data_IF_117525838966
#
_entry.id   IF_117525838966
#
_cell.length_a   1.000
_cell.length_b   1.000
_cell.length_c   1.000
_cell.angle_alpha   90.00
_cell.angle_beta   90.00
_cell.angle_gamma   90.00
#
_symmetry.space_group_name_H-M   'P 1'
#
loop_
_entity.id
_entity.type
_entity.pdbx_description
1 polymer ?
#
# COMPACT_ATOMS: atom_id res chain seq x y z
N UNK A 1 -24.63 13.28 6.19
CA UNK A 1 -25.77 13.40 4.87
C UNK A 1 -24.76 14.29 3.60
N UNK A 2 -24.26 13.50 2.71
CA UNK A 2 -23.80 14.74 1.51
C UNK A 2 -24.97 15.40 1.14
N UNK A 3 -24.94 16.80 1.00
CA UNK A 3 -26.11 17.55 0.26
C UNK A 3 -26.47 17.09 -1.16
N UNK A 4 -27.37 16.85 -1.63
CA UNK A 4 -27.77 16.62 -2.90
C UNK A 4 -27.00 17.49 -4.03
N UNK A 5 -26.59 18.53 -3.87
CA UNK A 5 -26.18 19.86 -5.16
C UNK A 5 -24.87 19.02 -5.23
N UNK A 6 -24.00 18.49 -4.08
CA UNK A 6 -22.47 18.34 -4.08
C UNK A 6 -22.98 16.76 -5.04
N UNK A 7 -23.47 16.17 -4.57
CA UNK A 7 -23.84 14.81 -5.81
C UNK A 7 -23.94 15.01 -6.86
N UNK A 8 -25.09 16.25 -7.66
CA UNK A 8 -24.93 16.44 -8.87
C UNK A 8 -23.52 17.59 -9.53
N UNK A 9 -22.62 17.53 -8.87
CA UNK A 9 -21.36 18.26 -9.45
C UNK A 9 -20.20 17.28 -9.59
N UNK A 10 -20.63 15.84 -9.39
CA UNK A 10 -19.61 14.74 -9.50
C UNK A 10 -20.31 13.33 -10.01
N UNK A 11 -19.46 13.15 -11.13
CA UNK A 11 -19.83 12.00 -11.84
C UNK A 11 -18.67 10.93 -11.40
N UNK A 12 -19.77 10.05 -10.58
CA UNK A 12 -19.26 8.47 -10.43
C UNK A 12 -19.18 7.66 -11.42
N UNK A 13 -17.86 6.84 -11.23
CA UNK A 13 -17.75 6.04 -11.96
C UNK A 13 -17.86 4.81 -11.31
N UNK A 14 -18.34 3.65 -11.32
CA UNK A 14 -17.88 2.54 -10.92
C UNK A 14 -16.73 1.80 -11.56
N UNK A 15 -15.61 1.31 -10.68
CA UNK A 15 -14.29 0.50 -10.86
C UNK A 15 -14.44 -0.94 -11.12
N UNK A 16 -14.40 -1.59 -12.18
CA UNK A 16 -14.22 -3.12 -11.25
C UNK A 16 -13.25 -3.75 -10.71
N UNK A 17 -12.84 -4.42 -9.97
CA UNK A 17 -11.90 -4.64 -9.03
C UNK A 17 -10.95 -5.31 -9.98
N UNK A 18 -9.71 -5.07 -10.33
CA UNK A 18 -8.80 -5.89 -11.34
C UNK A 18 -9.00 -5.69 -12.46
N UNK A 19 -9.77 -5.06 -12.94
CA UNK A 19 -10.20 -4.69 -14.06
C UNK A 19 -9.15 -2.87 -14.27
N UNK A 20 -8.19 -2.89 -15.62
CA UNK A 20 -7.69 -1.63 -15.29
C UNK A 20 -9.07 -0.75 -16.58
N UNK A 21 -8.77 0.41 -16.24
CA UNK A 21 -9.49 1.68 -16.96
C UNK A 21 -8.52 3.02 -16.66
N UNK A 22 -9.07 3.30 -18.13
CA UNK A 22 -8.14 5.05 -18.54
C UNK A 22 -8.86 6.09 -17.43
N UNK A 23 -7.87 7.05 -17.04
CA UNK A 23 -8.59 7.96 -15.95
C UNK A 23 -8.22 9.27 -17.03
N UNK A 24 -9.66 9.60 -17.28
CA UNK A 24 -9.98 10.82 -17.83
C UNK A 24 -9.38 11.95 -18.03
N UNK A 25 -9.12 12.62 -18.92
CA UNK A 25 -8.08 13.56 -19.22
C UNK A 25 -6.81 13.06 -19.13
N UNK A 26 -6.52 12.41 -18.95
CA UNK A 26 -5.04 11.76 -18.94
C UNK A 26 -4.50 10.31 -19.50
N UNK A 27 -2.97 10.58 -19.87
CA UNK A 27 -2.75 8.99 -20.15
C UNK A 27 -2.13 8.20 -19.16
N UNK A 28 -3.11 8.14 -18.10
CA UNK A 28 -3.05 7.12 -16.90
C UNK A 28 -3.83 6.08 -16.94
N UNK A 29 -3.46 4.83 -16.94
CA UNK A 29 -4.05 3.62 -16.38
C UNK A 29 -4.69 3.13 -14.96
N UNK A 30 -5.26 3.10 -14.34
CA UNK A 30 -5.77 2.81 -12.93
C UNK A 30 -6.72 1.21 -12.82
N UNK A 31 -5.86 0.77 -11.81
CA UNK A 31 -6.23 -0.96 -11.73
C UNK A 31 -6.73 -0.69 -10.20
N UNK A 32 -7.48 -0.54 -9.20
CA UNK A 32 -8.63 -0.86 -8.22
C UNK A 32 -8.03 -2.46 -7.77
N UNK A 33 -7.75 -2.57 -6.59
CA UNK A 33 -7.74 -4.05 -5.78
C UNK A 33 -8.25 -3.86 -4.73
N UNK A 34 -8.95 -4.89 -3.95
CA UNK A 34 -9.53 -5.00 -2.81
C UNK A 34 -9.06 -4.98 -1.40
N UNK A 35 -8.84 -4.43 -0.92
CA UNK A 35 -8.11 -4.70 0.92
C UNK A 35 -9.12 -4.94 2.02
N UNK A 36 -8.63 -5.68 3.30
CA UNK A 36 -9.84 -5.47 4.11
C UNK A 36 -8.82 -4.61 5.10
N UNK A 37 -9.52 -4.17 6.03
CA UNK A 37 -9.81 -3.31 6.76
C UNK A 37 -10.50 -3.45 7.89
N UNK A 38 -10.68 -4.30 9.00
CA UNK A 38 -11.05 -4.78 10.15
C UNK A 38 -12.18 -5.64 9.21
N UNK A 39 -12.15 -6.90 8.77
CA UNK A 39 -13.05 -7.60 7.96
C UNK A 39 -14.35 -7.75 9.10
N UNK A 40 -15.49 -7.13 8.25
CA UNK A 40 -15.87 -7.16 6.44
C UNK A 40 -15.66 -6.02 6.15
N UNK A 41 -15.23 -5.45 7.05
CA UNK A 41 -14.79 -3.85 5.95
C UNK A 41 -14.00 -3.97 5.24
N UNK A 42 -14.00 -2.79 3.57
CA UNK A 42 -13.14 -3.11 2.50
C UNK A 42 -12.45 -1.65 2.51
N UNK A 43 -11.61 -1.84 2.23
CA UNK A 43 -10.75 -0.46 1.70
C UNK A 43 -9.89 -0.87 0.21
N UNK A 44 -9.19 0.00 -0.19
CA UNK A 44 -8.94 -0.13 -1.62
C UNK A 44 -7.53 0.07 -2.27
N UNK A 45 -6.92 -0.56 -2.65
CA UNK A 45 -5.22 -0.08 -3.28
C UNK A 45 -5.91 0.11 -4.82
N UNK A 46 -5.30 1.30 -5.52
CA UNK A 46 -5.00 1.58 -6.68
C UNK A 46 -3.74 1.84 -7.51
N UNK A 47 -3.18 0.93 -8.42
CA UNK A 47 -1.93 0.85 -9.42
C UNK A 47 -2.37 1.80 -10.39
N UNK A 48 -1.26 2.79 -10.57
CA UNK A 48 -1.37 3.98 -11.22
C UNK A 48 -0.14 3.65 -12.89
N UNK A 49 -0.35 3.34 -13.80
CA UNK A 49 0.10 3.18 -14.81
C UNK A 49 0.52 4.13 -15.61
N UNK A 50 1.72 4.25 -16.31
CA UNK A 50 1.32 5.57 -17.12
C UNK A 50 3.11 4.98 -18.75
N UNK A 51 2.67 4.75 -19.64
CA UNK A 51 3.86 3.58 -20.14
C UNK A 51 4.35 2.71 -19.49
N UNK A 52 5.88 2.78 -19.34
CA UNK A 52 7.02 2.01 -18.58
C UNK A 52 6.78 2.13 -17.28
N UNK A 53 6.23 3.01 -16.44
CA UNK A 53 6.54 3.40 -15.36
C UNK A 53 4.78 3.33 -14.59
N UNK A 54 4.91 2.84 -12.95
CA UNK A 54 3.80 2.41 -12.67
C UNK A 54 4.10 2.73 -11.12
N UNK A 55 3.20 3.58 -10.32
CA UNK A 55 3.07 3.29 -8.69
C UNK A 55 1.57 2.41 -8.31
N UNK A 56 2.21 1.92 -7.10
CA UNK A 56 0.94 1.64 -5.96
C UNK A 56 0.74 1.89 -5.05
N UNK A 57 -0.37 2.75 -4.77
CA UNK A 57 -1.35 3.31 -3.22
C UNK A 57 -1.86 2.41 -2.59
N UNK A 58 -1.73 2.12 -1.16
CA UNK A 58 -2.42 1.61 -0.30
C UNK A 58 -3.33 2.05 -0.04
N UNK A 59 -4.80 2.39 0.42
CA UNK A 59 -5.54 2.53 1.25
C UNK A 59 -5.27 1.76 2.54
N UNK A 60 -5.82 2.04 3.85
CA UNK A 60 -5.76 1.33 4.79
C UNK A 60 -6.15 -0.07 4.95
N UNK A 61 -5.11 -1.35 5.43
CA UNK A 61 -5.27 -2.26 5.43
C UNK A 61 -4.09 -3.24 6.40
N UNK A 62 -4.90 -4.31 6.95
CA UNK A 62 -4.59 -5.02 7.71
C UNK A 62 -3.68 -6.14 7.29
N UNK A 63 -2.42 -6.85 7.96
CA UNK A 63 -1.96 -7.95 7.03
C UNK A 63 -3.35 -9.28 6.90
N UNK A 64 -3.39 -10.03 5.75
CA UNK A 64 -3.90 -11.46 5.36
C UNK A 64 -4.01 -11.91 6.59
N UNK A 65 -3.03 -12.37 7.12
CA UNK A 65 -3.17 -13.55 8.63
C UNK A 65 -4.17 -12.79 9.54
N UNK A 66 -4.16 -11.05 9.63
CA UNK A 66 -5.02 -11.00 10.69
C UNK A 66 -6.46 -10.73 10.44
N UNK A 67 -6.57 -10.19 9.22
CA UNK A 67 -8.09 -10.18 8.64
C UNK A 67 -8.55 -11.27 7.93
N UNK A 68 -7.76 -12.40 8.13
CA UNK A 68 -8.40 -14.10 7.23
C UNK A 68 -8.81 -13.88 5.80
N UNK A 69 -7.71 -12.71 5.57
CA UNK A 69 -8.35 -12.56 3.95
C UNK A 69 -7.00 -13.44 3.11
N UNK A 70 -7.05 -13.29 1.34
CA UNK A 70 -6.04 -13.33 0.81
C UNK A 70 -5.92 -11.90 -0.17
N UNK A 71 -6.57 -11.02 0.66
CA UNK A 71 -6.34 -9.66 -0.61
C UNK A 71 -5.29 -9.20 -0.93
N UNK A 72 -3.99 -9.25 0.14
CA UNK A 72 -2.80 -8.72 0.13
C UNK A 72 -2.25 -9.22 -1.04
N UNK A 73 -2.10 -10.95 -0.77
CA UNK A 73 -1.52 -12.20 -1.59
C UNK A 73 -2.18 -12.30 -3.05
N UNK A 74 -3.29 -11.51 -3.28
CA UNK A 74 -3.99 -11.43 -4.73
C UNK A 74 -3.50 -9.97 -5.09
N UNK A 75 -3.00 -9.25 -4.96
CA UNK A 75 -1.73 -8.00 -5.29
C UNK A 75 -0.81 -8.18 -5.63
N UNK A 76 -0.21 -9.05 -4.54
CA UNK A 76 1.36 -9.75 -4.41
C UNK A 76 1.05 -10.30 -6.10
N UNK A 77 0.46 -11.17 -6.07
CA UNK A 77 0.56 -12.05 -7.37
C UNK A 77 0.46 -10.79 -8.44
N UNK A 78 -1.09 -10.01 -8.78
CA UNK A 78 -0.80 -9.20 -10.13
C UNK A 78 0.32 -8.00 -10.29
N UNK A 79 0.96 -7.74 -8.98
CA UNK A 79 2.14 -6.81 -9.33
C UNK A 79 3.27 -7.48 -9.59
N UNK A 80 3.42 -8.35 -9.09
CA UNK A 80 4.84 -9.50 -9.21
C UNK A 80 5.52 -9.34 -11.08
N UNK A 81 4.93 -9.59 -11.47
CA UNK A 81 5.06 -9.25 -13.32
C UNK A 81 5.60 -7.73 -13.70
N UNK A 82 5.36 -6.70 -12.93
CA UNK A 82 5.38 -5.18 -12.98
C UNK A 82 6.78 -4.84 -12.03
N UNK A 83 6.78 -5.45 -10.94
CA UNK A 83 8.41 -5.70 -10.48
C UNK A 83 9.35 -5.96 -11.04
N UNK A 84 9.44 -7.32 -11.75
CA UNK A 84 10.32 -8.19 -12.52
C UNK A 84 10.81 -7.31 -13.62
N UNK A 85 9.72 -7.07 -14.14
CA UNK A 85 10.19 -5.84 -15.55
C UNK A 85 10.98 -4.57 -14.73
N UNK A 86 10.60 -4.01 -13.89
CA UNK A 86 11.12 -2.76 -13.15
C UNK A 86 10.52 -1.82 -13.70
N UNK A 87 8.60 -2.05 -13.84
CA UNK A 87 7.78 -1.37 -14.34
C UNK A 87 7.49 -0.28 -13.30
N UNK A 88 7.18 -1.25 -12.03
CA UNK A 88 6.81 -0.88 -10.36
C UNK A 88 7.81 -0.94 -10.09
N UNK A 89 8.39 0.01 -9.48
CA UNK A 89 9.76 0.91 -8.16
C UNK A 89 9.05 0.67 -6.94
N UNK A 90 7.79 1.45 -7.03
CA UNK A 90 7.95 2.39 -5.77
C UNK A 90 6.57 2.03 -5.56
N UNK A 91 5.53 1.63 -4.31
CA UNK A 91 4.68 1.83 -3.56
C UNK A 91 4.60 2.69 -2.17
N UNK A 92 3.60 2.72 -2.21
CA UNK A 92 2.78 3.73 -0.55
C UNK A 92 1.90 2.56 0.03
N UNK A 93 2.96 2.39 0.97
CA UNK A 93 1.80 1.06 2.15
C UNK A 93 1.98 2.00 3.49
N UNK A 94 0.55 1.86 4.07
CA UNK A 94 0.52 2.36 5.36
C UNK A 94 1.22 0.95 6.64
N UNK A 95 2.04 2.02 7.65
CA UNK A 95 2.15 1.49 9.03
C UNK A 95 1.88 2.29 10.10
N UNK A 96 0.52 1.91 10.49
CA UNK A 96 0.33 2.66 11.20
C UNK A 96 0.28 2.61 13.08
N UNK A 97 0.98 1.65 13.33
CA UNK A 97 1.30 1.34 14.83
C UNK A 97 2.95 0.59 14.24
N UNK A 98 3.42 0.89 16.13
CA UNK A 98 4.70 0.38 16.52
C UNK A 98 4.40 -1.49 16.58
N UNK A 99 5.48 -2.61 16.25
CA UNK A 99 5.28 -3.82 16.90
C UNK A 99 4.93 -3.90 18.51
N UNK A 100 4.91 -2.77 19.08
CA UNK A 100 4.33 -2.99 20.41
C UNK A 100 2.90 -3.24 20.78
N UNK A 101 2.50 -2.47 19.69
CA UNK A 101 0.76 -2.77 19.38
C UNK A 101 0.12 -4.02 19.48
N UNK A 102 -1.05 -4.47 20.58
CA UNK A 102 -1.15 -5.42 20.08
C UNK A 102 -2.12 -5.91 19.35
N UNK A 103 -2.34 -7.51 18.36
CA UNK A 103 -2.37 -7.57 17.37
C UNK A 103 -4.34 -7.24 17.64
N UNK A 104 -4.75 -7.99 18.18
CA UNK A 104 -6.31 -7.28 18.25
C UNK A 104 -6.77 -5.65 19.00
N UNK A 105 -5.93 -5.15 18.76
CA UNK A 105 -6.23 -3.88 18.84
C UNK A 105 -5.23 -2.84 17.56
N UNK A 106 -4.97 -3.35 16.67
CA UNK A 106 -4.52 -2.70 15.43
C UNK A 106 -6.05 -2.13 14.06
N UNK A 107 -7.00 -2.58 14.84
CA UNK A 107 -7.80 -1.86 13.70
C UNK A 107 -7.69 -2.21 12.34
N UNK A 108 -7.35 -3.83 11.40
CA UNK A 108 -7.36 -3.28 10.23
C UNK A 108 -6.05 -2.45 9.71
N UNK A 109 -4.96 -2.34 10.52
CA UNK A 109 -3.56 -2.19 10.18
C UNK A 109 -2.48 -2.62 10.39
N UNK A 110 -1.47 -2.18 9.69
CA UNK A 110 -0.31 -2.82 9.88
C UNK A 110 1.04 -2.04 10.96
N UNK A 111 1.65 -3.19 11.07
CA UNK A 111 2.88 -2.89 12.33
C UNK A 111 4.30 -2.90 10.95
N UNK A 112 5.31 -2.48 11.71
CA UNK A 112 6.52 -3.00 10.88
C UNK A 112 6.82 -4.56 10.71
N UNK A 113 6.75 -5.00 11.75
CA UNK A 113 6.42 -6.88 11.96
C UNK A 113 5.72 -7.11 10.98
N UNK A 114 4.30 -7.03 10.49
CA UNK A 114 3.67 -7.77 9.73
C UNK A 114 3.48 -7.09 7.76
N UNK A 115 4.03 -5.89 8.33
CA UNK A 115 4.62 -5.47 6.73
C UNK A 115 5.18 -6.51 6.23
N UNK A 116 6.56 -6.65 7.16
CA UNK A 116 7.81 -7.84 6.72
C UNK A 116 7.06 -9.08 6.44
N UNK A 117 6.06 -9.46 7.38
CA UNK A 117 5.80 -10.79 6.71
C UNK A 117 4.84 -10.56 5.98
N UNK A 118 4.14 -9.59 5.08
CA UNK A 118 3.35 -9.51 4.12
C UNK A 118 4.61 -8.94 3.13
N UNK A 119 6.08 -8.44 2.91
CA UNK A 119 6.85 -8.71 1.82
C UNK A 119 7.58 -9.90 1.84
N UNK A 120 7.03 -10.50 2.84
CA UNK A 120 8.03 -12.24 2.60
C UNK A 120 6.86 -12.65 1.60
N UNK A 121 5.79 -12.65 1.77
CA UNK A 121 5.01 -13.19 0.18
C UNK A 121 5.13 -12.71 -0.68
N UNK A 122 5.12 -11.56 -0.50
CA UNK A 122 5.71 -10.48 -2.11
C UNK A 122 7.17 -11.47 -2.33
N UNK A 123 7.70 -11.29 -1.84
CA UNK A 123 9.21 -12.11 -2.49
C UNK A 123 9.08 -13.36 -2.67
N UNK A 124 8.03 -14.24 -2.07
CA UNK A 124 8.30 -15.91 -2.94
C UNK A 124 7.57 -15.53 -4.63
N UNK A 125 6.54 -14.64 -4.51
CA UNK A 125 6.55 -14.41 -6.19
C UNK A 125 7.54 -13.88 -7.05
N UNK A 126 7.95 -12.52 -6.36
CA UNK A 126 9.34 -11.93 -7.29
C UNK A 126 10.69 -12.73 -7.02
N UNK A 127 11.09 -13.03 -5.91
CA UNK A 127 12.41 -13.03 -5.51
C UNK A 127 12.93 -12.28 -4.65
N UNK A 128 13.61 -12.57 -3.85
CA UNK A 128 14.10 -11.48 -2.72
C UNK A 128 15.04 -10.53 -3.20
N UNK A 129 15.54 -11.33 -4.17
CA UNK A 129 16.55 -10.01 -5.38
C UNK A 129 15.87 -8.68 -5.96
N UNK A 130 14.87 -9.05 -6.01
CA UNK A 130 14.12 -7.78 -6.73
C UNK A 130 13.47 -6.70 -5.78
N UNK A 131 13.34 -7.29 -4.43
CA UNK A 131 13.20 -6.31 -3.46
C UNK A 131 14.20 -5.35 -3.03
N UNK A 132 15.22 -5.60 -3.44
CA UNK A 132 16.71 -4.80 -2.65
C UNK A 132 16.38 -3.84 -3.50
N UNK A 133 16.67 -2.47 -3.04
CA UNK A 133 16.40 -1.15 -3.28
C UNK A 133 15.14 -0.29 -3.82
N UNK A 134 14.07 -1.55 -3.42
CA UNK A 134 12.67 -0.83 -4.12
C UNK A 134 12.05 -0.36 -3.57
N UNK A 135 11.38 0.87 -3.60
CA UNK A 135 11.02 1.68 -2.55
C UNK A 135 9.53 1.95 -1.92
N UNK A 136 9.37 1.85 -0.42
CA UNK A 136 8.17 2.02 0.06
C UNK A 136 8.19 3.34 0.74
N UNK A 137 6.81 4.26 0.46
CA UNK A 137 6.64 5.39 0.77
C UNK A 137 5.91 5.01 2.00
N UNK A 138 5.97 5.15 3.57
CA UNK A 138 5.39 4.69 4.63
C UNK A 138 4.48 5.89 4.76
N UNK A 139 2.93 5.33 4.98
CA UNK A 139 2.12 6.05 4.86
C UNK A 139 1.18 5.72 6.45
N UNK A 140 0.13 6.88 6.78
CA UNK A 140 -0.73 6.84 7.44
C UNK A 140 0.03 5.98 8.97
N UNK A 141 1.06 6.68 9.08
CA UNK A 141 1.24 7.06 10.74
C UNK A 141 0.35 7.16 11.46
N UNK A 142 0.11 6.88 12.42
CA UNK A 142 -0.72 7.39 13.85
C UNK A 142 -0.14 8.68 14.48
N UNK A 143 -0.36 9.88 14.72
CA UNK A 143 -0.08 10.71 15.38
C UNK A 143 0.09 10.71 16.95
N UNK A 144 0.60 9.46 17.13
CA UNK A 144 0.82 9.49 18.80
C UNK A 144 2.33 8.97 19.80
N UNK A 145 2.47 9.86 20.50
CA UNK A 145 3.54 10.10 21.14
C UNK A 145 4.65 9.64 20.25
N UNK A 146 5.10 8.80 20.55
CA UNK A 146 6.63 8.56 19.78
C UNK A 146 6.70 7.67 18.67
N UNK A 147 5.44 7.36 18.26
CA UNK A 147 4.83 6.05 17.48
C UNK A 147 5.82 5.87 15.38
N UNK A 148 5.82 7.65 15.44
CA UNK A 148 6.78 7.92 14.37
C UNK A 148 8.02 6.99 14.56
N UNK A 149 8.43 7.89 15.72
CA UNK A 149 10.04 7.41 15.56
C UNK A 149 10.49 5.73 15.99
N UNK A 150 9.62 5.05 16.63
CA UNK A 150 9.45 3.88 16.80
C UNK A 150 9.64 2.87 15.80
N UNK A 151 8.52 3.88 14.72
CA UNK A 151 8.16 2.84 13.12
C UNK A 151 9.26 3.31 12.69
N UNK A 152 9.59 4.16 12.25
CA UNK A 152 10.80 4.35 11.78
C UNK A 152 12.49 3.23 11.91
N UNK A 153 12.96 3.46 13.48
CA UNK A 153 13.79 2.92 13.95
C UNK A 153 13.56 1.10 13.82
N UNK A 154 12.32 0.79 13.96
CA UNK A 154 11.96 -0.98 13.86
C UNK A 154 11.95 -1.29 12.35
N UNK A 155 11.86 -0.34 11.19
CA UNK A 155 11.80 -0.55 9.93
C UNK A 155 12.87 -0.34 9.51
N UNK A 156 13.75 0.08 9.88
CA UNK A 156 15.47 0.19 9.76
C UNK A 156 16.30 -0.80 10.41
N UNK A 157 15.82 -1.27 11.42
CA UNK A 157 16.25 -2.25 12.41
C UNK A 157 16.64 -3.55 11.90
N UNK A 158 15.04 -4.02 11.64
CA UNK A 158 14.63 -5.20 10.96
C UNK A 158 13.84 -4.81 9.23
N UNK A 159 15.19 -4.82 8.12
CA UNK A 159 15.06 -4.76 6.47
C UNK A 159 15.35 -6.01 6.37
N UNK A 160 15.04 -6.92 6.14
CA UNK A 160 15.62 -8.25 5.71
C UNK A 160 15.36 -8.47 4.02
N UNK A 161 14.57 -7.30 3.61
CA UNK A 161 14.31 -7.31 1.65
C UNK A 161 15.31 -6.02 1.45
N UNK A 162 15.85 -5.22 2.68
CA UNK A 162 17.06 -4.04 1.92
C UNK A 162 16.14 -3.46 1.45
N UNK A 163 14.73 -2.70 1.52
CA UNK A 163 13.64 -1.85 0.84
C UNK A 163 14.54 -0.48 1.36
N UNK A 164 14.03 0.09 0.53
CA UNK A 164 14.26 1.85 0.37
C UNK A 164 13.27 2.62 1.15
N UNK A 165 12.86 2.77 2.34
CA UNK A 165 11.91 3.08 3.32
C UNK A 165 12.29 4.90 3.07
N UNK A 166 10.97 5.30 2.22
CA UNK A 166 11.06 6.96 2.49
C UNK A 166 9.64 7.09 3.90
N UNK A 167 9.69 8.62 4.77
CA UNK A 167 9.21 8.74 5.24
C UNK A 167 8.42 10.31 5.13
N UNK A 168 7.61 10.47 4.87
CA UNK A 168 7.20 11.51 3.79
C UNK A 168 7.03 12.71 5.17
N UNK A 169 6.65 13.89 4.63
CA UNK A 169 6.76 15.05 5.46
C UNK A 169 5.35 15.65 5.14
N UNK A 170 4.10 15.81 5.31
CA UNK A 170 3.23 16.55 5.00
C UNK A 170 3.01 17.81 4.18
N UNK A 171 2.89 17.70 2.77
CA UNK A 171 2.88 18.90 2.06
C UNK A 171 4.58 18.68 1.43
N UNK A 172 5.16 18.01 1.78
CA UNK A 172 6.51 17.44 0.82
C UNK A 172 6.24 16.78 -0.49
N UNK A 173 7.07 17.25 -1.57
CA UNK A 173 7.13 16.88 -3.16
C UNK A 173 8.40 15.46 -2.84
N UNK A 174 7.75 14.39 -3.00
CA UNK A 174 8.79 13.55 -3.28
C UNK A 174 9.03 13.14 -4.91
N UNK A 175 10.28 13.03 -4.93
CA UNK A 175 10.57 12.23 -6.84
C UNK A 175 10.70 11.09 -6.33
N UNK A 176 9.60 10.14 -7.12
CA UNK A 176 9.65 8.43 -7.24
C UNK A 176 11.03 8.43 -8.74
N UNK A 177 11.59 7.90 -8.43
CA UNK A 177 12.57 7.80 -9.79
C UNK A 177 12.60 6.04 -10.19
#
# INVERSE_FOLDING_TARGET
YLNADILNKYYYKYAEIGTPFTIEGTNFTGTIYELSHVNPLKSSAILVENGSNAVLYFGDTGADRIEKTKNLATIWKAIAPKIKSGKLKTMMLEVSFPNSQPEKLLFGHLTPKLMNEELGELAKEVGKSKLKGFTIVVTHIKPKDDYEQKIKDELLKDNPYNINYIFPQQGERIILK
#
